data_IF_473220567713
#
_entry.id   IF_473220567713
#
_cell.length_a   1.000
_cell.length_b   1.000
_cell.length_c   1.000
_cell.angle_alpha   90.00
_cell.angle_beta   90.00
_cell.angle_gamma   90.00
#
_symmetry.space_group_name_H-M   'P 1'
#
loop_
_entity.id
_entity.type
_entity.pdbx_description
1 polymer ?
#
# COMPACT_ATOMS: atom_id res chain seq x y z
N UNK A 1 -25.25 26.83 10.57
CA UNK A 1 -24.14 27.04 9.40
C UNK A 1 -22.87 25.71 10.05
N UNK A 2 -23.03 24.96 9.31
CA UNK A 2 -21.52 23.34 9.45
C UNK A 2 -20.66 23.93 9.38
N UNK A 3 -19.93 24.05 9.72
CA UNK A 3 -18.18 24.41 9.33
C UNK A 3 -18.14 23.48 8.24
N UNK A 4 -17.82 23.60 7.16
CA UNK A 4 -17.54 22.86 5.74
C UNK A 4 -16.40 23.01 5.66
N UNK A 5 -15.23 24.20 6.42
CA UNK A 5 -13.78 23.95 6.69
C UNK A 5 -12.95 23.04 6.74
N UNK A 6 -13.50 22.23 7.85
CA UNK A 6 -12.32 21.55 8.61
C UNK A 6 -12.80 19.76 8.23
N UNK A 7 -13.26 19.91 6.80
CA UNK A 7 -13.83 18.11 6.08
C UNK A 7 -12.50 18.16 5.15
N UNK A 8 -12.09 18.57 4.49
CA UNK A 8 -11.25 18.80 3.23
C UNK A 8 -9.61 18.72 3.28
N UNK A 9 -8.95 19.04 4.48
CA UNK A 9 -7.02 18.99 4.21
C UNK A 9 -6.39 18.19 5.04
N UNK A 10 -7.06 17.34 6.20
CA UNK A 10 -6.69 16.30 6.63
C UNK A 10 -6.52 14.81 5.72
N UNK A 11 -5.60 14.40 5.48
CA UNK A 11 -5.23 13.20 4.88
C UNK A 11 -5.69 12.80 3.27
N UNK A 12 -6.10 13.64 2.73
CA UNK A 12 -6.73 12.78 1.41
C UNK A 12 -7.50 12.08 1.66
N UNK A 13 -9.01 12.76 2.48
CA UNK A 13 -10.05 11.50 2.34
C UNK A 13 -10.00 10.33 2.93
N UNK A 14 -8.69 9.97 3.52
CA UNK A 14 -8.34 8.47 3.70
C UNK A 14 -8.85 8.26 5.47
N UNK A 15 -8.54 9.15 6.11
CA UNK A 15 -9.55 9.13 7.17
C UNK A 15 -11.02 8.77 7.30
N UNK A 16 -11.81 8.67 6.01
CA UNK A 16 -13.19 8.45 5.92
C UNK A 16 -13.75 7.01 5.94
N UNK A 17 -14.95 6.78 6.26
CA UNK A 17 -14.94 5.23 6.09
C UNK A 17 -15.79 4.77 4.54
N UNK A 18 -15.64 5.78 3.64
CA UNK A 18 -15.76 5.48 2.06
C UNK A 18 -14.47 4.69 1.95
N UNK A 19 -12.95 5.78 2.22
CA UNK A 19 -12.34 5.57 2.06
C UNK A 19 -11.48 3.55 2.19
N UNK A 20 -11.89 3.75 3.67
CA UNK A 20 -11.84 2.27 4.43
C UNK A 20 -12.93 1.48 3.83
N UNK A 21 -13.89 1.61 3.08
CA UNK A 21 -14.82 0.59 2.72
C UNK A 21 -13.88 0.39 0.62
N UNK A 22 -13.48 1.18 0.52
CA UNK A 22 -12.86 1.32 -0.62
C UNK A 22 -11.67 0.19 -0.75
N UNK A 23 -11.14 0.44 0.44
CA UNK A 23 -9.58 -0.37 0.36
C UNK A 23 -9.79 -1.18 0.87
N UNK A 24 -10.61 -1.97 1.40
CA UNK A 24 -11.21 -3.36 2.07
C UNK A 24 -12.08 -4.03 0.43
N UNK A 25 -12.76 -3.47 -0.04
CA UNK A 25 -13.53 -3.84 -1.30
C UNK A 25 -12.31 -4.01 -2.79
N UNK A 26 -11.15 -3.38 -2.68
CA UNK A 26 -9.85 -3.21 -3.17
C UNK A 26 -9.08 -5.17 -2.82
N UNK A 27 -9.12 -4.80 -1.42
CA UNK A 27 -8.53 -5.90 -1.15
C UNK A 27 -9.26 -7.44 -1.14
N UNK A 28 -10.34 -7.24 -1.15
CA UNK A 28 -11.53 -8.18 -1.36
C UNK A 28 -11.64 -8.64 -2.25
N UNK A 29 -11.51 -8.03 -3.40
CA UNK A 29 -11.53 -8.09 -4.74
C UNK A 29 -9.83 -9.07 -4.90
N UNK A 30 -9.13 -8.84 -5.19
CA UNK A 30 -7.60 -9.40 -4.56
C UNK A 30 -7.76 -10.46 -4.36
N UNK A 31 -8.42 -10.73 -3.12
CA UNK A 31 -7.97 -11.72 -2.74
C UNK A 31 -9.44 -13.03 -3.11
N UNK A 32 -10.33 -12.61 -3.74
CA UNK A 32 -10.83 -13.57 -4.86
C UNK A 32 -10.20 -13.89 -6.37
N UNK A 33 -9.52 -12.80 -6.50
CA UNK A 33 -8.70 -12.78 -8.27
C UNK A 33 -7.22 -13.89 -7.65
N UNK A 34 -6.77 -14.11 -6.64
CA UNK A 34 -5.95 -14.93 -6.45
C UNK A 34 -6.62 -15.80 -6.06
N UNK A 35 -7.15 -16.38 -5.26
CA UNK A 35 -8.41 -17.62 -5.06
C UNK A 35 -8.95 -18.31 -6.50
N UNK A 36 -9.19 -17.32 -7.35
CA UNK A 36 -9.42 -17.77 -8.70
C UNK A 36 -9.08 -18.18 -9.85
N UNK A 37 -7.35 -17.36 -9.49
CA UNK A 37 -6.12 -18.03 -10.56
C UNK A 37 -5.32 -19.26 -10.14
N UNK A 38 -6.02 -19.63 -8.74
CA UNK A 38 -5.22 -20.61 -8.28
C UNK A 38 -3.83 -20.62 -7.48
N UNK A 39 -3.70 -19.03 -7.12
CA UNK A 39 -2.30 -18.65 -6.55
C UNK A 39 -2.41 -18.80 -5.01
N UNK A 40 -3.28 -19.02 -4.21
CA UNK A 40 -3.66 -19.84 -2.93
C UNK A 40 -3.53 -20.66 -2.71
N UNK A 41 -2.82 -21.62 -2.14
CA UNK A 41 -2.39 -22.96 -1.83
C UNK A 41 -2.73 -23.22 -0.73
N UNK A 42 -3.91 -24.15 0.10
CA UNK A 42 -4.23 -24.41 1.46
C UNK A 42 -3.22 -25.69 1.70
N UNK A 43 -2.69 -25.50 3.19
CA UNK A 43 -3.16 -24.26 4.38
C UNK A 43 -1.94 -24.02 4.60
N UNK A 44 -0.82 -23.84 4.00
CA UNK A 44 0.49 -23.01 4.75
C UNK A 44 1.06 -22.29 3.58
N UNK A 45 0.61 -21.61 2.75
CA UNK A 45 1.66 -20.87 2.02
C UNK A 45 1.81 -19.45 2.20
N UNK A 46 2.93 -18.75 2.00
CA UNK A 46 3.31 -17.51 2.90
C UNK A 46 2.27 -16.50 2.31
N UNK A 47 1.78 -16.70 1.25
CA UNK A 47 0.55 -15.53 0.81
C UNK A 47 -0.34 -15.94 1.83
N UNK A 48 -1.03 -16.62 2.19
CA UNK A 48 -1.62 -16.90 3.16
C UNK A 48 -1.49 -16.01 4.94
N UNK A 49 -0.06 -15.95 4.71
CA UNK A 49 0.31 -14.74 5.81
C UNK A 49 0.45 -13.44 5.24
N UNK A 50 0.54 -13.05 4.01
CA UNK A 50 0.58 -11.47 3.01
C UNK A 50 -1.01 -11.15 3.17
N UNK A 51 -1.61 -11.82 3.23
CA UNK A 51 -3.27 -11.31 2.95
C UNK A 51 -3.63 -10.68 4.10
N UNK A 52 -3.78 -11.24 5.56
CA UNK A 52 -4.00 -10.37 6.69
C UNK A 52 -3.03 -9.27 6.98
N UNK A 53 -1.73 -9.46 6.73
CA UNK A 53 -1.16 -8.20 7.31
C UNK A 53 -1.08 -6.98 6.13
N UNK A 54 -1.75 -7.31 4.83
CA UNK A 54 -1.78 -6.06 3.93
C UNK A 54 -3.27 -5.69 4.01
N UNK A 55 -3.91 -6.16 4.92
CA UNK A 55 -5.52 -5.73 5.61
C UNK A 55 -5.50 -4.96 6.32
N UNK A 56 -4.79 -5.41 7.58
CA UNK A 56 -4.24 -4.77 8.64
C UNK A 56 -3.45 -3.36 8.09
N UNK A 57 -2.49 -3.66 7.45
CA UNK A 57 -1.62 -2.27 7.09
C UNK A 57 -2.97 -1.19 6.29
N UNK A 58 -4.19 -1.94 5.22
CA UNK A 58 -4.97 -0.77 5.09
C UNK A 58 -6.07 -0.30 6.29
N UNK A 59 -6.49 -1.15 6.97
CA UNK A 59 -7.06 -0.75 8.18
C UNK A 59 -6.55 0.32 8.99
N UNK A 60 -5.50 -0.01 9.33
CA UNK A 60 -4.55 0.76 9.79
C UNK A 60 -4.36 2.24 9.44
N UNK A 61 -4.34 2.29 8.04
CA UNK A 61 -4.00 3.77 7.49
C UNK A 61 -5.43 4.32 6.70
N UNK A 62 -6.39 3.88 6.93
CA UNK A 62 -7.87 4.24 6.84
C UNK A 62 -8.58 4.78 8.50
N UNK A 63 -7.92 4.07 9.63
CA UNK A 63 -8.06 4.74 10.73
C UNK A 63 -9.01 6.50 10.69
N UNK A 64 -10.17 6.18 11.55
CA UNK A 64 -10.44 7.67 11.48
C UNK A 64 -9.79 8.64 12.05
N UNK A 65 -9.76 10.15 11.31
CA UNK A 65 -8.90 11.09 11.91
C UNK A 65 -9.00 11.92 10.54
N UNK A 66 -8.53 13.29 10.68
CA UNK A 66 -8.48 14.23 9.59
C UNK A 66 -6.84 14.33 10.06
N UNK A 67 -6.06 13.86 10.77
CA UNK A 67 -4.44 14.12 11.03
C UNK A 67 -3.79 12.78 10.51
N UNK A 68 -2.66 13.65 10.16
CA UNK A 68 -1.75 12.57 10.18
C UNK A 68 -1.25 11.55 10.71
N UNK A 69 -0.94 9.74 11.04
CA UNK A 69 -1.18 9.10 11.78
C UNK A 69 0.25 9.11 12.49
N UNK A 70 0.32 8.79 13.99
CA UNK A 70 0.89 8.63 14.71
C UNK A 70 2.14 8.22 14.54
N UNK A 71 3.80 8.68 14.65
CA UNK A 71 4.62 7.53 14.40
C UNK A 71 4.28 6.25 14.74
N UNK A 72 3.98 5.68 15.44
CA UNK A 72 3.74 3.98 16.21
C UNK A 72 2.69 3.82 14.71
N UNK A 73 1.51 3.77 14.90
CA UNK A 73 0.78 3.75 14.14
C UNK A 73 0.85 4.12 12.62
N UNK A 74 1.93 4.99 11.63
CA UNK A 74 2.78 4.86 10.44
C UNK A 74 3.83 3.51 10.27
N UNK A 75 4.14 3.56 11.87
CA UNK A 75 5.35 2.59 11.55
C UNK A 75 4.76 1.29 11.63
N UNK A 76 3.35 0.97 12.27
CA UNK A 76 2.55 -0.17 12.08
C UNK A 76 1.95 -0.91 10.84
N UNK A 77 1.51 0.29 10.29
CA UNK A 77 1.53 -0.57 8.87
C UNK A 77 2.73 -0.03 7.78
N UNK A 78 3.69 0.53 7.80
CA UNK A 78 5.11 0.72 7.18
C UNK A 78 5.23 -0.84 7.40
N UNK A 79 5.92 -1.82 8.77
CA UNK A 79 5.40 -3.40 8.99
C UNK A 79 4.62 -4.04 8.24
N UNK A 80 3.60 -4.09 8.63
CA UNK A 80 2.76 -4.47 8.15
C UNK A 80 2.46 -4.51 6.34
N UNK A 81 2.97 -3.75 5.69
CA UNK A 81 2.98 -3.69 4.37
C UNK A 81 4.35 -4.59 3.89
N UNK A 82 5.59 -4.25 4.65
CA UNK A 82 7.02 -4.94 4.38
C UNK A 82 6.54 -6.23 4.67
N UNK A 83 5.66 -6.84 5.44
CA UNK A 83 5.58 -8.43 6.33
C UNK A 83 4.60 -8.74 4.68
N UNK A 84 3.53 -8.10 4.30
CA UNK A 84 2.59 -8.62 3.18
C UNK A 84 3.32 -8.35 1.82
N UNK A 85 4.30 -7.94 1.57
CA UNK A 85 5.59 -7.93 0.39
C UNK A 85 6.20 -9.00 0.57
N UNK A 86 6.82 -9.32 2.05
CA UNK A 86 7.67 -10.84 2.15
C UNK A 86 7.04 -11.69 1.60
N UNK A 87 5.80 -12.25 2.63
CA UNK A 87 4.84 -13.06 2.55
C UNK A 87 4.50 -13.51 1.21
N UNK A 88 4.11 -11.87 0.19
CA UNK A 88 4.03 -12.59 -1.29
C UNK A 88 4.93 -13.16 -2.33
N UNK A 89 6.22 -12.66 -2.15
CA UNK A 89 7.67 -13.01 -2.55
C UNK A 89 7.71 -14.12 -2.11
N UNK A 90 7.73 -15.07 -1.15
CA UNK A 90 7.87 -16.18 -0.33
C UNK A 90 6.74 -17.38 -1.04
N UNK A 91 5.68 -17.02 -1.36
CA UNK A 91 4.37 -17.91 -1.25
C UNK A 91 4.81 -19.11 -2.90
N UNK A 92 5.84 -18.63 -3.76
CA UNK A 92 6.10 -19.59 -4.35
C UNK A 92 5.70 -19.32 -6.22
N UNK A 93 4.53 -18.21 -5.64
CA UNK A 93 3.49 -18.16 -6.80
C UNK A 93 4.16 -17.77 -7.79
N UNK A 94 3.77 -17.52 -9.12
CA UNK A 94 4.61 -16.87 -10.77
C UNK A 94 4.54 -15.51 -10.30
N UNK A 95 5.88 -15.12 -10.48
CA UNK A 95 6.15 -13.87 -10.29
C UNK A 95 4.61 -13.09 -11.40
N UNK A 96 4.43 -12.04 -11.42
CA UNK A 96 3.07 -11.27 -11.62
C UNK A 96 1.78 -11.72 -11.50
N UNK A 97 1.63 -12.40 -10.81
CA UNK A 97 0.46 -12.56 -10.28
C UNK A 97 0.13 -12.86 -8.75
N UNK A 98 0.82 -12.03 -8.19
CA UNK A 98 0.42 -11.89 -6.63
C UNK A 98 0.06 -10.53 -6.56
N UNK A 99 -0.83 -10.35 -6.20
CA UNK A 99 -1.57 -9.13 -6.17
C UNK A 99 -1.39 -7.99 -4.94
N UNK A 100 -1.10 -9.24 -3.98
CA UNK A 100 -0.50 -9.41 -2.26
C UNK A 100 0.57 -8.20 -2.74
N UNK A 101 1.66 -8.83 -3.55
CA UNK A 101 2.42 -7.46 -3.58
C UNK A 101 2.31 -6.14 -3.89
N UNK A 102 1.49 -5.89 -4.68
CA UNK A 102 0.78 -4.65 -5.62
C UNK A 102 0.26 -3.88 -4.52
N UNK A 103 -0.58 -5.08 -3.11
CA UNK A 103 -1.04 -4.02 -2.62
C UNK A 103 -0.31 -3.44 -1.35
N UNK A 104 0.52 -4.20 -1.24
CA UNK A 104 1.44 -3.95 0.23
C UNK A 104 2.34 -2.85 -0.58
N UNK A 105 2.64 -2.64 -1.80
CA UNK A 105 3.48 -1.39 -2.55
C UNK A 105 2.31 -0.09 -2.17
N UNK A 106 1.23 -0.17 -2.35
CA UNK A 106 0.14 0.71 -2.68
C UNK A 106 -0.15 1.67 -1.10
N UNK A 107 -0.29 0.63 -0.19
CA UNK A 107 -0.84 0.72 1.34
C UNK A 107 0.54 1.48 1.78
N UNK A 108 2.09 0.99 1.43
CA UNK A 108 3.02 1.46 1.74
C UNK A 108 2.99 2.82 1.15
N UNK A 109 3.06 3.49 0.07
CA UNK A 109 2.48 4.48 -0.84
C UNK A 109 1.46 5.33 -0.38
N UNK A 110 0.55 5.17 0.24
CA UNK A 110 -0.56 5.91 0.98
C UNK A 110 -0.12 6.38 2.15
N UNK A 111 0.59 5.81 2.92
CA UNK A 111 1.54 6.65 4.37
C UNK A 111 2.01 8.31 3.65
N UNK A 112 2.16 8.56 2.49
CA UNK A 112 2.92 10.00 1.86
C UNK A 112 1.29 11.03 2.14
N UNK A 113 0.68 10.39 1.08
CA UNK A 113 -0.54 11.45 1.16
C UNK A 113 -1.29 11.82 2.62
N UNK A 114 -1.04 10.69 3.36
CA UNK A 114 -1.79 10.46 4.73
C UNK A 114 -0.60 11.21 5.68
N UNK A 115 0.22 12.22 5.27
CA UNK A 115 0.87 12.89 5.98
C UNK A 115 2.49 12.67 6.50
N UNK A 116 2.45 10.82 6.34
CA UNK A 116 3.71 10.24 7.15
C UNK A 116 4.39 10.01 6.21
N UNK A 117 5.20 11.02 5.14
CA UNK A 117 6.08 10.75 3.66
C UNK A 117 7.55 10.09 4.33
N UNK A 118 7.80 10.05 5.49
CA UNK A 118 9.31 9.33 5.50
C UNK A 118 9.06 7.88 5.25
N UNK A 119 7.68 7.55 6.30
CA UNK A 119 7.44 5.87 6.54
C UNK A 119 7.09 5.97 5.57
N UNK A 120 6.26 5.67 4.35
CA UNK A 120 5.97 5.38 2.89
C UNK A 120 7.14 5.58 2.22
N UNK A 121 8.11 6.57 2.20
CA UNK A 121 9.32 6.09 1.16
C UNK A 121 9.87 4.99 1.20
N UNK A 122 10.29 5.29 2.91
CA UNK A 122 11.24 4.13 3.35
C UNK A 122 10.46 2.40 3.42
N UNK A 123 9.22 2.55 3.70
CA UNK A 123 8.71 1.12 3.03
C UNK A 123 8.28 0.69 1.72
N UNK A 124 8.12 1.77 1.09
CA UNK A 124 7.84 1.33 -0.35
C UNK A 124 9.22 1.18 -1.35
N UNK A 125 10.04 1.77 -0.89
CA UNK A 125 11.93 1.78 -1.08
C UNK A 125 12.06 0.18 -0.86
N UNK A 126 12.16 -0.08 0.69
CA UNK A 126 12.40 -1.27 1.44
C UNK A 126 11.61 -2.39 0.43
N UNK A 127 10.43 -2.40 -0.07
CA UNK A 127 9.48 -3.70 -1.07
C UNK A 127 9.60 -3.63 -2.25
N UNK A 128 10.54 -2.64 -2.99
CA UNK A 128 11.00 -2.42 -4.15
C UNK A 128 12.46 -3.23 -4.43
N UNK A 129 13.10 -2.76 -3.07
CA UNK A 129 14.63 -3.43 -3.09
C UNK A 129 14.43 -5.06 -2.49
N UNK A 130 13.73 -5.19 -1.83
CA UNK A 130 12.89 -6.72 -1.62
C UNK A 130 12.40 -7.67 -3.23
N UNK A 131 11.54 -6.89 -3.80
CA UNK A 131 11.36 -7.32 -5.51
C UNK A 131 12.54 -7.44 -6.09
N UNK A 132 13.55 -6.71 -5.92
CA UNK A 132 14.64 -6.57 -6.83
C UNK A 132 15.46 -7.97 -6.60
N UNK A 133 15.66 -7.97 -5.30
CA UNK A 133 16.75 -8.71 -4.47
C UNK A 133 16.19 -10.35 -4.91
N UNK A 134 14.86 -10.52 -4.49
CA UNK A 134 14.02 -11.71 -4.60
C UNK A 134 14.38 -12.25 -6.34
N UNK A 135 14.34 -10.94 -7.02
CA UNK A 135 14.57 -11.05 -8.45
C UNK A 135 15.81 -11.95 -9.11
N UNK A 136 16.99 -11.45 -8.45
CA UNK A 136 18.34 -11.26 -8.37
C UNK A 136 18.39 -12.83 -8.22
N UNK A 137 17.53 -13.26 -7.01
CA UNK A 137 18.14 -14.32 -6.34
C UNK A 137 17.44 -15.66 -7.46
N UNK A 138 16.08 -15.14 -7.56
CA UNK A 138 15.58 -16.34 -8.11
C UNK A 138 15.89 -16.44 -10.24
N UNK A 139 16.63 -15.36 -10.73
CA UNK A 139 17.26 -15.67 -11.78
C UNK A 139 16.31 -15.02 -12.95
N UNK A 140 15.04 -14.11 -12.22
CA UNK A 140 14.17 -13.63 -13.00
C UNK A 140 14.39 -13.27 -14.28
N UNK A 141 13.39 -12.67 -15.29
CA UNK A 141 13.73 -12.39 -16.42
C UNK A 141 13.72 -10.56 -16.26
N UNK A 142 14.26 -10.19 -17.85
CA UNK A 142 14.20 -9.12 -17.71
C UNK A 142 12.77 -8.42 -17.33
N UNK A 143 11.91 -9.00 -18.37
CA UNK A 143 10.67 -8.40 -18.12
C UNK A 143 9.95 -8.52 -16.45
N UNK A 144 10.09 -9.68 -15.78
CA UNK A 144 10.12 -9.77 -14.40
C UNK A 144 10.30 -8.77 -13.59
N UNK A 145 11.49 -8.88 -13.87
CA UNK A 145 12.32 -7.38 -13.03
C UNK A 145 11.69 -6.10 -12.98
N UNK A 146 11.34 -5.82 -14.62
CA UNK A 146 10.57 -4.60 -14.59
C UNK A 146 9.33 -4.47 -14.05
N UNK A 147 8.76 -5.58 -14.34
CA UNK A 147 7.20 -5.66 -13.50
C UNK A 147 7.07 -5.52 -11.71
N UNK A 148 8.25 -6.13 -11.40
CA UNK A 148 8.64 -6.22 -9.54
C UNK A 148 8.82 -4.86 -8.72
N UNK A 149 10.04 -4.10 -10.48
CA UNK A 149 10.31 -3.01 -9.67
C UNK A 149 9.04 -1.77 -9.70
N UNK A 150 8.56 -1.80 -10.97
CA UNK A 150 7.40 -0.84 -11.59
C UNK A 150 6.52 -0.48 -10.74
N UNK A 151 5.85 -1.90 -9.78
CA UNK A 151 4.80 -1.54 -8.94
C UNK A 151 5.13 -0.58 -7.85
N UNK A 152 6.19 -0.69 -7.07
CA UNK A 152 6.61 0.03 -5.85
C UNK A 152 7.08 1.29 -6.09
N UNK A 153 7.59 1.60 -7.29
CA UNK A 153 7.91 2.94 -8.40
C UNK A 153 6.51 3.53 -8.08
N UNK A 154 5.94 3.10 -8.97
CA UNK A 154 4.81 3.75 -9.52
C UNK A 154 3.72 4.20 -8.36
N UNK A 155 3.61 3.47 -7.37
CA UNK A 155 2.84 3.45 -6.43
C UNK A 155 3.32 4.76 -5.40
N UNK A 156 4.29 4.80 -5.16
CA UNK A 156 5.54 5.67 -4.88
C UNK A 156 5.04 7.06 -5.35
N UNK A 157 5.31 7.05 -6.94
CA UNK A 157 5.13 7.95 -7.93
C UNK A 157 3.48 8.66 -7.38
N UNK A 158 2.70 8.02 -7.52
CA UNK A 158 1.16 8.07 -7.82
C UNK A 158 0.74 8.84 -5.89
N UNK A 159 1.71 8.02 -4.90
CA UNK A 159 1.60 8.95 -3.56
C UNK A 159 2.34 9.95 -3.64
N UNK A 160 3.15 10.23 -3.84
CA UNK A 160 3.79 11.47 -3.85
C UNK A 160 3.40 12.75 -5.32
N UNK A 161 2.43 12.42 -5.81
CA UNK A 161 1.46 13.52 -7.29
C UNK A 161 0.24 13.44 -6.37
N UNK A 162 -0.25 12.55 -5.69
CA UNK A 162 -1.35 12.99 -4.52
C UNK A 162 -1.20 13.98 -3.86
N UNK A 163 -0.36 13.77 -3.06
CA UNK A 163 -0.10 14.99 -1.82
C UNK A 163 0.36 16.28 -2.51
N UNK A 164 1.06 16.32 -3.44
CA UNK A 164 1.53 17.86 -4.29
C UNK A 164 0.40 18.51 -4.45
N UNK A 165 -0.61 17.56 -5.04
CA UNK A 165 -2.31 17.91 -5.64
C UNK A 165 -2.78 18.63 -4.12
N UNK A 166 -2.76 17.29 -3.02
CA UNK A 166 -3.50 17.94 -1.50
C UNK A 166 -2.76 19.20 -1.20
N UNK A 167 -1.75 19.61 -1.26
CA UNK A 167 -0.86 20.78 -1.01
C UNK A 167 -1.01 22.15 -1.67
N UNK A 168 -1.61 21.97 -2.77
CA UNK A 168 -1.73 23.12 -3.84
C UNK A 168 -2.94 23.68 -3.67
N UNK A 169 -3.78 22.82 -3.46
CA UNK A 169 -5.49 23.11 -2.65
C UNK A 169 -5.82 23.76 -2.10
N UNK A 170 -5.09 23.46 -0.93
CA UNK A 170 -4.62 24.08 0.55
C UNK A 170 -3.80 25.46 0.20
N UNK A 171 -3.38 25.56 -0.48
CA UNK A 171 -2.48 27.33 -0.37
C UNK A 171 -3.49 28.31 -1.43
N UNK A 172 -3.99 27.10 -2.85
CA UNK A 172 -5.19 28.37 -3.27
C UNK A 172 -6.78 28.74 -2.37
N UNK A 173 -6.90 28.28 -1.02
CA UNK A 173 -8.18 27.81 -0.34
C UNK A 173 -7.24 29.80 0.74
N UNK A 174 -6.42 29.45 1.04
CA UNK A 174 -5.51 30.76 1.63
C UNK A 174 -4.90 31.88 1.50
N UNK A 175 -5.35 31.93 0.20
CA UNK A 175 -4.94 32.95 -0.93
C UNK A 175 -6.39 33.72 -0.83
#
# INVERSE_FOLDING_TARGET
>A
MADLTSAGTGAGGLGTSGARWAVTAVWGLGVISDALGGSVAPPFDSEFLALPFGLLGAVLLTTRGDDALSRRRAGAVAAASVISAVGALTSGAPLGHTWSFAFASYVAALLIPRGNVRSGLVAGSLIGLLGAGWAVWHGASASQYVDLLALPVLALVVGATWRAMLTRIVVRETT
#
